data_IF_308575799324
#
_entry.id   IF_308575799324
#
_cell.length_a   1.000
_cell.length_b   1.000
_cell.length_c   1.000
_cell.angle_alpha   90.00
_cell.angle_beta   90.00
_cell.angle_gamma   90.00
#
_symmetry.space_group_name_H-M   'P 1'
#
loop_
_entity.id
_entity.type
_entity.pdbx_description
1 polymer ?
#
# COMPACT_ATOMS: atom_id res chain seq x y z
N UNK A 1 -5.31 -16.87 -6.78
CA UNK A 1 -4.53 -15.95 -6.05
C UNK A 1 -4.07 -15.13 -6.98
N UNK A 2 -3.31 -15.53 -8.15
CA UNK A 2 -2.91 -14.53 -9.08
C UNK A 2 -4.25 -13.67 -9.65
N UNK A 3 -5.31 -14.18 -9.74
CA UNK A 3 -6.30 -13.15 -10.59
C UNK A 3 -6.00 -12.04 -9.59
N UNK A 4 -6.12 -12.43 -8.01
CA UNK A 4 -6.55 -11.22 -7.43
C UNK A 4 -6.13 -10.08 -7.18
N UNK A 5 -4.28 -11.12 -7.11
CA UNK A 5 -3.55 -9.58 -7.25
C UNK A 5 -3.47 -8.77 -8.25
N UNK A 6 -3.65 -9.50 -9.44
CA UNK A 6 -4.03 -8.62 -10.76
C UNK A 6 -5.41 -7.73 -10.89
N UNK A 7 -6.10 -7.81 -9.59
CA UNK A 7 -7.56 -7.05 -9.37
C UNK A 7 -6.64 -5.95 -8.52
N UNK A 8 -6.24 -6.20 -7.87
CA UNK A 8 -5.59 -5.00 -6.79
C UNK A 8 -5.20 -4.22 -7.65
N UNK A 9 -3.56 -4.75 -8.55
CA UNK A 9 -3.15 -4.13 -9.12
C UNK A 9 -4.25 -2.91 -9.93
N UNK A 10 -4.86 -3.60 -10.85
CA UNK A 10 -6.00 -2.48 -11.58
C UNK A 10 -6.60 -1.78 -10.78
N UNK A 11 -7.10 -1.98 -9.43
CA UNK A 11 -7.43 -0.99 -8.90
C UNK A 11 -6.87 -0.21 -8.15
N UNK A 12 -5.75 -0.10 -7.88
CA UNK A 12 -4.74 0.70 -7.53
C UNK A 12 -4.34 1.89 -8.89
N UNK A 13 -4.31 0.85 -10.07
CA UNK A 13 -4.09 2.10 -11.36
C UNK A 13 -4.98 2.62 -11.61
N UNK A 14 -6.14 2.32 -11.40
CA UNK A 14 -7.79 3.01 -11.42
C UNK A 14 -7.70 4.26 -10.93
N UNK A 15 -6.92 4.66 -9.64
CA UNK A 15 -7.33 5.41 -8.56
C UNK A 15 -5.79 6.63 -8.41
N UNK A 16 -5.10 5.68 -9.11
CA UNK A 16 -3.80 6.75 -9.74
C UNK A 16 -3.97 7.43 -10.50
N UNK A 17 -4.85 6.77 -11.65
CA UNK A 17 -5.40 7.74 -12.64
C UNK A 17 -5.74 8.69 -13.15
N UNK A 18 -7.12 8.18 -12.51
CA UNK A 18 -8.21 8.89 -11.71
C UNK A 18 -8.41 9.80 -11.03
N UNK A 19 -7.68 9.85 -9.75
CA UNK A 19 -8.32 10.31 -8.71
C UNK A 19 -6.61 10.99 -8.58
N UNK A 20 -5.34 10.61 -8.83
CA UNK A 20 -4.60 11.22 -8.31
C UNK A 20 -3.53 12.00 -9.57
N UNK A 21 -4.49 11.72 -10.96
CA UNK A 21 -3.62 12.73 -12.33
C UNK A 21 -2.57 12.24 -13.05
N UNK A 22 -2.43 10.95 -12.62
CA UNK A 22 -0.99 9.78 -13.34
C UNK A 22 -1.48 10.40 -14.59
N UNK A 23 -0.74 10.48 -15.53
CA UNK A 23 -1.40 10.02 -16.96
C UNK A 23 -1.44 8.52 -17.23
N UNK A 24 -0.10 7.67 -17.17
CA UNK A 24 -0.07 6.37 -17.20
C UNK A 24 0.85 5.76 -16.28
N UNK A 25 0.15 4.64 -16.07
CA UNK A 25 0.49 3.89 -15.01
C UNK A 25 0.76 2.43 -15.34
N UNK A 26 1.84 2.01 -15.66
CA UNK A 26 2.28 0.35 -16.28
C UNK A 26 2.12 -0.79 -15.75
N UNK A 27 0.91 -1.72 -15.82
CA UNK A 27 0.97 -3.11 -15.07
C UNK A 27 2.47 -3.45 -14.36
N UNK A 28 3.35 -3.52 -15.43
CA UNK A 28 4.79 -4.29 -15.17
C UNK A 28 5.26 -2.96 -13.99
N UNK A 29 5.11 -2.13 -13.67
CA UNK A 29 5.59 -1.20 -12.90
C UNK A 29 5.02 -1.24 -11.70
N UNK A 30 4.20 -1.96 -11.42
CA UNK A 30 3.37 -1.83 -10.13
C UNK A 30 3.68 -3.63 -9.63
N UNK A 31 3.87 -3.68 -8.02
CA UNK A 31 3.79 -5.08 -7.60
C UNK A 31 3.33 -4.85 -6.29
N UNK A 32 2.92 -6.42 -5.85
CA UNK A 32 2.26 -6.29 -4.44
C UNK A 32 3.35 -6.12 -3.14
N UNK A 33 2.74 -5.82 -2.61
CA UNK A 33 4.02 -5.47 -1.62
C UNK A 33 3.48 -6.59 -0.20
N UNK A 34 1.83 -6.80 -0.22
CA UNK A 34 1.65 -7.74 0.42
C UNK A 34 0.18 -8.22 -0.13
N UNK A 35 -0.31 -9.42 0.63
CA UNK A 35 -1.55 -9.89 0.37
C UNK A 35 -1.83 -10.68 1.36
N UNK A 36 -3.39 -10.51 1.41
CA UNK A 36 -4.20 -11.94 2.55
C UNK A 36 -5.54 -11.82 2.01
N UNK A 37 -6.21 -13.60 2.32
CA UNK A 37 -7.15 -13.72 1.41
C UNK A 37 -7.92 -14.60 3.03
N UNK A 38 -8.98 -14.27 3.21
CA UNK A 38 -10.03 -14.60 4.05
C UNK A 38 -11.28 -14.86 3.61
N UNK A 39 -11.54 -16.22 2.94
CA UNK A 39 -12.78 -16.50 2.66
C UNK A 39 -12.98 -15.35 1.11
N UNK A 40 -14.12 -14.89 1.04
CA UNK A 40 -14.37 -14.72 0.12
C UNK A 40 -13.99 -12.76 -0.52
N UNK A 41 -13.24 -12.45 1.25
CA UNK A 41 -12.31 -11.46 1.28
C UNK A 41 -10.82 -10.77 1.11
N UNK A 42 -10.42 -9.85 0.72
CA UNK A 42 -8.77 -9.81 0.56
C UNK A 42 -8.75 -8.55 0.48
N UNK A 43 -7.08 -8.19 1.27
CA UNK A 43 -6.53 -7.39 1.31
C UNK A 43 -5.11 -7.17 0.33
N UNK A 44 -4.43 -6.41 -0.47
CA UNK A 44 -3.27 -5.72 -0.51
C UNK A 44 -2.86 -4.54 -0.47
N UNK A 45 -1.14 -4.51 -0.43
CA UNK A 45 -0.83 -3.56 0.07
C UNK A 45 -0.11 -3.09 -1.71
N UNK A 46 -0.09 -2.01 -2.73
CA UNK A 46 -0.34 -1.95 -3.82
C UNK A 46 1.54 -0.96 -4.39
N UNK A 47 2.47 -1.18 -4.32
CA UNK A 47 3.32 0.11 -4.68
C UNK A 47 3.97 -0.03 -6.41
N UNK A 48 4.64 0.86 -6.68
CA UNK A 48 4.94 1.03 -8.15
C UNK A 48 6.39 1.57 -7.99
N UNK A 49 7.51 1.22 -9.54
CA UNK A 49 8.46 1.92 -9.38
C UNK A 49 8.30 3.23 -9.41
N UNK A 50 7.22 3.71 -9.95
CA UNK A 50 7.00 4.55 -10.87
C UNK A 50 6.10 5.92 -9.96
N UNK A 51 5.68 5.38 -8.94
CA UNK A 51 5.21 6.20 -7.69
C UNK A 51 5.55 5.82 -6.38
N UNK A 52 5.33 7.22 -5.84
CA UNK A 52 5.99 7.65 -4.28
C UNK A 52 4.60 6.73 -3.24
N UNK A 53 3.69 6.76 -3.58
CA UNK A 53 2.09 5.99 -2.94
C UNK A 53 2.19 4.69 -2.99
N UNK A 54 1.92 4.54 -1.43
CA UNK A 54 1.43 2.70 -1.10
C UNK A 54 0.06 2.74 -1.61
N UNK A 55 -0.61 1.95 -1.60
CA UNK A 55 -1.82 2.12 -2.33
C UNK A 55 -2.41 0.24 -1.11
N UNK A 56 -3.50 0.61 -0.60
CA UNK A 56 -4.06 -0.41 0.53
C UNK A 56 -5.57 -0.41 -0.32
N UNK A 57 -5.71 -1.68 -1.26
CA UNK A 57 -6.42 -2.55 -1.80
C UNK A 57 -7.60 -3.30 -0.95
N UNK A 58 -8.80 -3.40 -0.68
CA UNK A 58 -9.59 -4.34 0.79
C UNK A 58 -10.82 -4.26 -0.43
N UNK A 59 -10.97 -5.58 -0.59
CA UNK A 59 -12.45 -5.98 -1.38
C UNK A 59 -13.27 -6.69 -0.55
N UNK A 60 -14.64 -6.08 -0.17
CA UNK A 60 -15.34 -7.02 0.70
C UNK A 60 -16.02 -7.74 -0.05
N UNK A 61 -16.02 -9.17 -0.44
CA UNK A 61 -16.46 -10.25 -1.19
C UNK A 61 -18.20 -10.17 -0.68
N UNK A 62 -18.90 -10.10 0.66
CA UNK A 62 -20.03 -9.95 1.02
C UNK A 62 -21.09 -9.17 0.51
N UNK A 63 -20.49 -7.94 -0.35
CA UNK A 63 -20.95 -6.98 -0.51
C UNK A 63 -20.57 -6.16 -2.16
N UNK A 64 -19.18 -7.09 -2.52
CA UNK A 64 -18.39 -6.90 -4.05
C UNK A 64 -18.35 -5.47 -3.76
N UNK A 65 -17.71 -5.19 -2.86
CA UNK A 65 -17.25 -3.63 -2.82
C UNK A 65 -15.48 -3.65 -2.44
N UNK A 66 -14.86 -2.63 -3.35
CA UNK A 66 -13.46 -2.54 -3.25
C UNK A 66 -13.29 -1.20 -3.07
N UNK A 67 -12.78 -0.78 -2.09
CA UNK A 67 -11.96 0.42 -1.48
C UNK A 67 -10.66 0.42 -1.25
N UNK A 68 -10.18 1.64 -2.30
CA UNK A 68 -8.57 1.88 -2.77
C UNK A 68 -8.32 3.39 -1.55
N UNK A 69 -7.11 2.96 -0.67
CA UNK A 69 -6.71 3.83 -0.02
C UNK A 69 -5.20 3.97 -0.31
N UNK A 70 -4.90 5.44 -0.51
CA UNK A 70 -4.03 6.10 -0.62
C UNK A 70 -3.29 6.25 0.12
N UNK A 71 -1.52 6.07 0.41
CA UNK A 71 -1.04 7.03 1.44
C UNK A 71 0.81 7.25 1.32
N UNK A 72 0.76 8.80 1.47
CA UNK A 72 1.97 9.18 0.87
C UNK A 72 2.55 9.25 1.99
N UNK A 73 3.87 9.62 1.78
CA UNK A 73 4.78 9.53 2.65
C UNK A 73 5.01 10.70 3.10
N UNK A 74 4.83 11.37 4.90
CA UNK A 74 5.11 12.37 5.15
C UNK A 74 6.53 12.48 5.95
N UNK A 75 7.01 11.63 5.98
CA UNK A 75 8.80 12.17 6.63
C UNK A 75 9.61 11.55 6.31
N UNK A 76 10.30 10.96 6.55
CA UNK A 76 11.84 10.19 6.28
C UNK A 76 12.52 10.53 7.51
N UNK A 77 13.49 9.72 8.73
CA UNK A 77 13.98 9.69 8.89
C UNK A 77 15.22 8.72 9.25
N UNK A 78 16.09 8.50 9.65
CA UNK A 78 17.36 7.97 9.92
C UNK A 78 17.83 7.36 10.75
N UNK A 79 17.59 6.55 11.18
CA UNK A 79 17.88 5.86 12.41
C UNK A 79 18.93 5.22 11.90
N UNK A 80 20.54 5.88 12.81
CA UNK A 80 21.75 4.57 12.68
C UNK A 80 21.96 3.72 13.95
N UNK A 81 21.96 2.49 13.69
CA UNK A 81 22.07 1.34 14.87
C UNK A 81 21.38 1.29 16.06
N UNK A 82 21.69 0.32 16.61
CA UNK A 82 20.17 -0.51 17.30
C UNK A 82 20.92 0.59 18.87
N UNK A 83 21.65 1.09 18.67
CA UNK A 83 21.59 2.14 20.39
C UNK A 83 20.70 3.16 20.21
N UNK A 84 20.68 3.98 18.99
CA UNK A 84 19.87 5.16 18.69
C UNK A 84 18.54 4.60 18.53
N UNK A 85 18.08 3.10 18.04
CA UNK A 85 16.77 2.81 18.31
C UNK A 85 16.01 2.81 19.86
N UNK A 86 17.03 2.11 20.78
CA UNK A 86 16.45 1.83 21.67
C UNK A 86 16.45 3.38 22.32
N UNK A 87 17.12 4.01 22.61
CA UNK A 87 16.97 5.90 23.13
C UNK A 87 16.13 6.20 22.70
N UNK A 88 15.18 6.19 21.50
CA UNK A 88 14.08 6.51 20.88
C UNK A 88 13.02 6.33 21.41
N UNK A 89 13.19 4.36 21.57
CA UNK A 89 12.27 3.98 22.66
C UNK A 89 12.04 4.56 23.93
N UNK A 90 12.85 4.16 24.25
CA UNK A 90 12.66 4.12 25.65
C UNK A 90 11.96 5.58 26.28
N UNK A 91 12.88 7.14 25.18
CA UNK A 91 11.94 8.37 24.92
C UNK A 91 10.53 8.52 25.06
N UNK A 92 10.33 7.91 24.40
CA UNK A 92 8.72 7.69 23.75
C UNK A 92 8.05 7.41 24.72
N UNK A 93 8.50 6.36 25.66
CA UNK A 93 8.07 6.03 27.22
C UNK A 93 7.68 7.14 28.17
N UNK A 94 8.20 7.94 27.53
CA UNK A 94 8.30 9.05 29.47
C UNK A 94 7.39 9.65 29.07
N UNK A 95 6.38 9.69 28.46
CA UNK A 95 5.39 10.19 28.16
C UNK A 95 3.95 9.62 29.09
#
# INVERSE_FOLDING_TARGET
MYELQTKAIEAARKVLIENLGYQTVEPEDMFIVWFCKTLQNWKAIVSGRTIEEFIEVTHNGDRNETYVDVYCKTKNVCIKGESELKKAYFSGNKK
#
